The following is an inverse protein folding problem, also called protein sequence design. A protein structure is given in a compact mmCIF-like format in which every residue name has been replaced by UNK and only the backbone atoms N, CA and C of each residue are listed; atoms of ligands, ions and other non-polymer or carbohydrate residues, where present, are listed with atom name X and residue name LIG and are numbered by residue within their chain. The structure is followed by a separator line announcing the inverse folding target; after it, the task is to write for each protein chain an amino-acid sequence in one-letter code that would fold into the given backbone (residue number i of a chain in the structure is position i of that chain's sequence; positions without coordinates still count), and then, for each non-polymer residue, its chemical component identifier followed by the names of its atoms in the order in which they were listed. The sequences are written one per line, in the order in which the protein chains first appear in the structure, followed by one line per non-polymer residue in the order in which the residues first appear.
data_IF_417596926431
#
_entry.id   IF_417596926431
#
_cell.length_a   1.000
_cell.length_b   1.000
_cell.length_c   1.000
_cell.angle_alpha   90.00
_cell.angle_beta   90.00
_cell.angle_gamma   90.00
#
_symmetry.space_group_name_H-M   'P 1'
#
loop_
_entity.id
_entity.type
_entity.pdbx_description
1 polymer ?
#
# COMPACT_ATOMS: atom_id res chain seq x y z
N UNK A 1 -18.18 -38.87 77.23
CA UNK A 1 -19.69 -38.93 77.00
C UNK A 1 -19.31 -37.18 76.54
N UNK A 2 -19.83 -37.08 75.18
CA UNK A 2 -20.67 -37.22 73.94
C UNK A 2 -20.96 -37.30 73.00
N UNK A 3 -21.36 -38.38 72.22
CA UNK A 3 -21.55 -38.86 70.65
C UNK A 3 -22.20 -37.89 70.55
N UNK A 4 -22.50 -36.87 69.49
CA UNK A 4 -23.40 -36.10 69.06
C UNK A 4 -23.45 -36.54 67.22
N UNK A 5 -24.30 -37.71 67.52
CA UNK A 5 -24.69 -38.22 66.05
C UNK A 5 -25.60 -37.12 65.12
N UNK A 6 -24.93 -36.91 64.17
CA UNK A 6 -25.15 -36.35 63.08
C UNK A 6 -26.16 -36.87 62.22
N UNK A 7 -27.26 -36.86 61.98
CA UNK A 7 -28.37 -37.82 61.33
C UNK A 7 -27.97 -37.72 59.98
N UNK A 8 -28.32 -38.33 58.98
CA UNK A 8 -28.42 -37.96 57.66
C UNK A 8 -28.88 -37.32 56.79
N UNK A 9 -29.76 -36.46 57.00
CA UNK A 9 -30.75 -35.06 56.66
C UNK A 9 -30.21 -34.10 56.61
N UNK A 10 -29.08 -33.89 58.01
CA UNK A 10 -28.22 -32.64 57.78
C UNK A 10 -27.34 -32.43 56.10
N UNK A 11 -27.09 -33.49 55.86
CA UNK A 11 -26.36 -33.96 54.58
C UNK A 11 -26.91 -33.08 53.42
N UNK A 12 -28.08 -33.03 53.17
CA UNK A 12 -28.94 -33.12 51.90
C UNK A 12 -29.21 -31.49 51.95
N UNK A 13 -29.24 -30.85 52.67
CA UNK A 13 -29.12 -29.37 52.32
C UNK A 13 -27.92 -28.96 52.20
N UNK A 14 -26.90 -29.55 52.30
CA UNK A 14 -25.29 -29.05 51.86
C UNK A 14 -25.25 -29.71 50.01
N UNK A 15 -25.65 -30.87 50.17
CA UNK A 15 -25.46 -31.04 49.07
C UNK A 15 -26.13 -30.65 47.69
N UNK A 16 -27.26 -29.78 48.47
CA UNK A 16 -28.05 -29.42 47.22
C UNK A 16 -27.12 -28.12 46.72
N UNK A 17 -26.30 -27.03 47.46
CA UNK A 17 -26.25 -25.77 46.73
C UNK A 17 -24.96 -26.09 46.26
N UNK A 18 -24.16 -26.76 45.98
CA UNK A 18 -22.89 -27.59 45.28
C UNK A 18 -23.38 -27.19 43.34
N UNK A 19 -24.56 -27.71 43.15
CA UNK A 19 -24.72 -27.78 41.57
C UNK A 19 -26.07 -26.74 41.11
N UNK A 20 -26.38 -25.86 41.90
CA UNK A 20 -27.28 -24.73 41.21
C UNK A 20 -25.62 -23.58 40.09
N UNK A 21 -25.00 -24.09 39.61
CA UNK A 21 -23.97 -23.49 39.49
C UNK A 21 -25.15 -22.94 38.09
N UNK A 22 -25.00 -21.51 38.22
CA UNK A 22 -26.26 -21.18 37.37
C UNK A 22 -25.63 -21.44 35.59
N UNK A 23 -26.68 -21.60 34.81
CA UNK A 23 -26.14 -22.00 33.52
C UNK A 23 -25.85 -20.67 32.83
N UNK A 24 -26.44 -19.50 33.14
CA UNK A 24 -26.09 -18.62 32.83
C UNK A 24 -25.19 -18.01 33.02
N UNK A 25 -23.80 -17.38 34.02
CA UNK A 25 -22.81 -17.53 34.26
C UNK A 25 -21.63 -18.71 33.81
N UNK A 26 -22.19 -20.23 33.57
CA UNK A 26 -21.00 -21.02 32.76
C UNK A 26 -21.61 -20.61 31.45
N UNK A 27 -22.61 -20.44 30.96
CA UNK A 27 -22.61 -19.82 29.65
C UNK A 27 -21.74 -18.35 29.28
N UNK A 28 -22.01 -17.44 30.09
CA UNK A 28 -20.86 -16.43 29.93
C UNK A 28 -19.12 -16.71 30.31
N UNK A 29 -19.02 -17.41 30.84
CA UNK A 29 -17.80 -18.16 30.98
C UNK A 29 -17.13 -18.68 29.69
N UNK A 30 -18.04 -19.67 29.22
CA UNK A 30 -17.72 -20.28 27.76
C UNK A 30 -17.51 -19.40 26.37
N UNK A 31 -18.55 -18.32 26.36
CA UNK A 31 -18.12 -17.02 25.31
C UNK A 31 -17.24 -16.25 25.58
N UNK A 32 -16.59 -16.13 26.98
CA UNK A 32 -15.35 -15.41 27.22
C UNK A 32 -14.41 -15.84 26.65
N UNK A 33 -14.23 -17.42 27.04
CA UNK A 33 -12.97 -18.11 26.44
C UNK A 33 -13.14 -18.34 24.70
N UNK A 34 -14.16 -18.64 24.65
CA UNK A 34 -14.12 -18.80 22.94
C UNK A 34 -13.58 -17.22 22.48
N UNK A 35 -14.49 -16.39 22.70
CA UNK A 35 -13.72 -14.95 22.51
C UNK A 35 -12.18 -14.87 22.82
N UNK A 36 -11.78 -15.67 23.71
CA UNK A 36 -10.24 -15.31 24.13
C UNK A 36 -9.62 -16.06 23.17
N UNK A 37 -9.80 -17.48 22.45
CA UNK A 37 -9.42 -18.34 21.78
C UNK A 37 -9.67 -17.46 20.44
N UNK A 38 -10.41 -17.15 19.84
CA UNK A 38 -10.69 -16.14 18.56
C UNK A 38 -9.44 -15.50 18.41
N UNK A 39 -9.47 -14.38 19.59
CA UNK A 39 -8.78 -13.23 19.36
C UNK A 39 -7.01 -14.02 19.54
N UNK A 40 -6.66 -15.19 20.15
CA UNK A 40 -5.13 -15.75 20.54
C UNK A 40 -5.14 -16.19 18.83
N UNK A 41 -6.32 -17.14 18.28
CA UNK A 41 -5.99 -17.56 16.92
C UNK A 41 -5.74 -16.20 15.86
N UNK A 42 -6.65 -15.46 15.71
CA UNK A 42 -6.65 -14.10 15.46
C UNK A 42 -4.97 -13.04 15.02
N UNK A 43 -4.27 -13.55 16.47
CA UNK A 43 -3.47 -12.41 16.91
C UNK A 43 -2.26 -13.40 16.16
N UNK A 44 -2.39 -14.35 16.44
CA UNK A 44 -1.43 -15.78 16.05
C UNK A 44 -1.09 -15.77 14.30
N UNK A 45 -2.28 -15.88 13.67
CA UNK A 45 -3.02 -15.82 12.29
C UNK A 45 -2.40 -14.65 11.67
N UNK A 46 -2.86 -13.72 11.98
CA UNK A 46 -2.98 -12.56 11.39
C UNK A 46 -1.27 -12.33 10.58
N UNK A 47 -0.27 -12.37 11.93
CA UNK A 47 1.13 -12.19 11.38
C UNK A 47 1.55 -12.91 10.69
N UNK A 48 0.94 -14.00 10.23
CA UNK A 48 1.70 -15.69 9.41
C UNK A 48 1.12 -15.01 8.46
N UNK A 49 -0.15 -14.77 8.48
CA UNK A 49 -1.06 -14.24 6.78
C UNK A 49 -0.86 -13.38 5.94
N UNK A 50 -0.72 -12.24 7.00
CA UNK A 50 -0.64 -10.95 7.00
C UNK A 50 0.51 -9.81 6.91
N UNK A 51 0.80 -10.41 7.44
CA UNK A 51 2.14 -9.69 8.41
C UNK A 51 3.78 -9.41 7.42
N UNK A 52 4.00 -10.66 6.29
CA UNK A 52 4.92 -10.46 6.12
C UNK A 52 5.15 -10.05 4.55
N UNK A 53 3.82 -9.00 4.06
CA UNK A 53 4.00 -8.36 3.04
C UNK A 53 3.87 -6.65 3.25
N UNK A 54 4.20 -6.24 4.40
CA UNK A 54 3.52 -5.05 5.07
C UNK A 54 5.00 -4.28 6.10
N UNK A 55 6.30 -5.01 6.01
CA UNK A 55 7.06 -4.81 6.26
C UNK A 55 8.39 -3.78 5.37
N UNK A 56 8.03 -2.00 5.80
CA UNK A 56 8.75 -1.41 4.70
C UNK A 56 10.65 -1.75 4.99
N UNK A 57 10.97 -2.40 5.46
CA UNK A 57 12.23 -3.27 5.16
C UNK A 57 12.55 -3.64 3.96
N UNK A 58 11.47 -4.80 3.96
CA UNK A 58 11.15 -6.13 2.97
C UNK A 58 11.37 -5.13 1.59
N UNK A 59 10.40 -4.75 1.53
CA UNK A 59 10.27 -3.36 0.57
C UNK A 59 11.60 -2.59 -0.07
N UNK A 60 11.95 -2.18 1.17
CA UNK A 60 13.16 -1.42 0.89
C UNK A 60 14.45 -2.71 -0.01
N UNK A 61 14.62 -3.41 0.81
CA UNK A 61 15.63 -4.71 -0.06
C UNK A 61 15.22 -4.96 -0.67
N UNK A 62 13.62 -5.90 -1.52
CA UNK A 62 13.45 -5.93 -2.93
C UNK A 62 13.74 -5.07 -3.78
N UNK A 63 13.23 -3.31 -3.68
CA UNK A 63 13.77 -2.96 -4.17
C UNK A 63 15.16 -2.26 -4.53
N UNK A 64 16.19 -2.59 -3.88
CA UNK A 64 17.64 -2.23 -3.71
C UNK A 64 18.35 -3.36 -4.93
N UNK A 65 17.61 -4.65 -4.70
CA UNK A 65 17.77 -6.10 -5.39
C UNK A 65 17.32 -5.54 -6.85
N UNK A 66 16.14 -5.31 -6.83
CA UNK A 66 15.35 -4.86 -8.01
C UNK A 66 16.50 -3.79 -8.93
N UNK A 67 16.98 -2.82 -8.30
CA UNK A 67 17.97 -1.95 -8.64
C UNK A 67 19.43 -2.57 -9.45
N UNK A 68 19.98 -3.50 -8.86
CA UNK A 68 20.89 -4.19 -8.98
C UNK A 68 20.58 -4.79 -10.41
N UNK A 69 19.48 -5.56 -10.28
CA UNK A 69 19.47 -6.56 -11.18
C UNK A 69 19.13 -5.80 -12.56
N UNK A 70 18.36 -4.67 -12.59
CA UNK A 70 17.99 -3.68 -14.27
C UNK A 70 19.01 -3.29 -14.52
N UNK A 71 20.18 -2.43 -13.52
CA UNK A 71 21.75 -1.70 -13.83
C UNK A 71 22.37 -3.21 -14.67
N UNK A 72 22.09 -4.51 -13.69
CA UNK A 72 22.80 -5.43 -14.89
C UNK A 72 22.46 -5.69 -16.14
N UNK A 73 20.99 -5.75 -16.70
CA UNK A 73 20.66 -5.63 -17.88
C UNK A 73 20.74 -4.70 -18.37
N UNK A 74 20.56 -3.58 -18.02
CA UNK A 74 21.18 -2.33 -19.12
C UNK A 74 22.76 -2.41 -19.22
N UNK A 75 23.63 -2.97 -18.53
CA UNK A 75 24.96 -3.00 -18.92
C UNK A 75 24.78 -4.35 -19.82
N UNK A 76 24.18 -4.90 -20.32
CA UNK A 76 23.96 -5.99 -21.44
C UNK A 76 23.21 -5.49 -22.38
N UNK A 77 22.32 -4.69 -22.30
CA UNK A 77 21.54 -4.45 -23.64
C UNK A 77 20.76 -2.75 -23.25
N UNK A 78 21.69 -1.56 -23.44
CA UNK A 78 21.51 0.01 -23.11
C UNK A 78 20.74 0.14 -23.70
N UNK A 79 19.44 -0.47 -24.33
CA UNK A 79 18.51 0.17 -25.46
C UNK A 79 17.37 -0.94 -24.56
N UNK A 80 16.84 -1.14 -23.76
CA UNK A 80 15.99 -1.63 -23.09
C UNK A 80 15.41 -0.63 -22.29
N UNK A 81 14.71 0.14 -23.27
CA UNK A 81 13.38 0.73 -22.25
C UNK A 81 12.77 0.37 -21.33
N UNK A 82 12.13 -0.75 -20.90
CA UNK A 82 11.94 -1.53 -19.96
C UNK A 82 12.93 -1.50 -18.39
N UNK A 83 13.92 -1.42 -18.79
CA UNK A 83 15.06 -1.84 -17.83
C UNK A 83 14.91 -0.59 -17.28
N UNK A 84 15.31 0.64 -18.09
CA UNK A 84 15.23 1.83 -17.48
C UNK A 84 13.95 3.05 -16.75
N UNK A 85 12.71 1.79 -17.32
CA UNK A 85 11.67 2.26 -16.40
C UNK A 85 10.91 1.64 -15.63
N UNK A 86 11.63 0.05 -14.58
CA UNK A 86 11.19 -0.53 -13.76
C UNK A 86 12.33 0.15 -12.68
N UNK A 87 13.69 0.36 -13.12
CA UNK A 87 14.63 0.99 -12.64
C UNK A 87 14.40 2.36 -11.95
N UNK A 88 13.10 3.00 -12.53
CA UNK A 88 12.56 4.24 -12.30
C UNK A 88 11.51 3.93 -11.10
N UNK A 89 10.50 2.74 -11.55
CA UNK A 89 10.05 2.22 -10.08
C UNK A 89 10.39 2.60 -8.51
N UNK A 90 11.83 1.15 -8.90
CA UNK A 90 12.46 1.03 -7.79
C UNK A 90 13.21 2.51 -7.16
N UNK A 91 13.80 3.04 -7.78
CA UNK A 91 13.43 4.66 -7.32
C UNK A 91 12.57 5.31 -6.76
N UNK A 92 11.41 4.92 -7.19
CA UNK A 92 10.15 5.72 -6.81
C UNK A 92 10.12 5.19 -5.55
N UNK A 93 10.40 3.85 -5.00
CA UNK A 93 9.54 2.85 -4.13
C UNK A 93 10.40 3.33 -2.77
N UNK A 94 11.97 3.84 -3.21
CA UNK A 94 12.91 4.46 -2.35
C UNK A 94 12.86 5.59 -2.10
N UNK A 95 11.82 6.48 -2.94
CA UNK A 95 12.05 7.88 -2.24
C UNK A 95 13.19 8.55 -3.36
N UNK A 96 13.75 7.94 -4.25
CA UNK A 96 15.05 8.54 -4.90
C UNK A 96 14.42 9.36 -5.83
N UNK A 97 13.83 10.35 -5.83
CA UNK A 97 13.51 10.82 -6.97
C UNK A 97 14.09 11.31 -8.10
N UNK A 98 15.29 11.86 -7.65
CA UNK A 98 15.79 12.76 -8.40
C UNK A 98 16.70 11.59 -9.80
N UNK A 99 16.65 10.40 -8.97
CA UNK A 99 17.34 8.98 -9.52
C UNK A 99 16.07 8.64 -10.69
N UNK A 100 14.93 8.41 -9.87
CA UNK A 100 13.53 7.97 -10.37
C UNK A 100 13.59 8.82 -11.86
N UNK A 101 13.88 10.00 -11.91
CA UNK A 101 13.14 11.27 -13.15
C UNK A 101 14.33 10.76 -14.19
N UNK A 102 15.78 10.73 -13.64
CA UNK A 102 16.64 10.39 -14.39
C UNK A 102 16.55 8.80 -15.28
N UNK A 103 16.01 7.76 -14.57
CA UNK A 103 15.59 6.32 -15.28
C UNK A 103 14.48 6.92 -15.99
N UNK A 104 13.33 7.71 -15.75
CA UNK A 104 12.52 7.49 -16.63
C UNK A 104 12.84 8.55 -18.03
N UNK A 105 13.57 9.57 -18.05
CA UNK A 105 14.12 10.60 -18.96
C UNK A 105 14.97 9.49 -19.67
N UNK A 106 15.56 8.62 -19.94
CA UNK A 106 15.96 7.33 -20.31
C UNK A 106 15.28 6.63 -20.84
N UNK A 107 14.37 5.86 -19.92
CA UNK A 107 13.18 5.16 -20.66
C UNK A 107 12.39 6.04 -21.62
N UNK A 108 12.17 7.48 -21.70
CA UNK A 108 11.67 8.22 -22.80
C UNK A 108 12.16 8.68 -23.64
N UNK A 109 13.86 8.78 -23.47
CA UNK A 109 14.65 8.55 -24.50
C UNK A 109 14.53 7.81 -25.63
N UNK A 110 14.20 6.92 -24.93
CA UNK A 110 14.16 5.06 -25.95
C UNK A 110 12.91 5.13 -26.41
N UNK A 111 11.29 5.69 -26.13
CA UNK A 111 9.88 5.29 -25.99
C UNK A 111 9.99 6.68 -26.33
N UNK A 112 9.81 7.96 -26.91
CA UNK A 112 8.81 9.17 -26.98
C UNK A 112 7.63 9.16 -26.76
N UNK A 113 6.86 7.62 -27.65
CA UNK A 113 5.39 8.07 -27.55
C UNK A 113 5.19 6.97 -26.46
N UNK A 114 5.53 7.00 -25.12
CA UNK A 114 5.11 6.79 -24.08
C UNK A 114 3.94 6.72 -23.71
N UNK A 115 2.54 7.52 -23.22
CA UNK A 115 2.03 7.81 -22.22
C UNK A 115 2.19 7.83 -21.00
N UNK A 116 2.60 5.86 -21.00
CA UNK A 116 3.03 5.79 -19.38
C UNK A 116 3.90 6.46 -18.72
N UNK A 117 5.34 6.35 -19.61
CA UNK A 117 6.86 7.29 -18.90
C UNK A 117 5.88 8.36 -18.76
N UNK A 118 5.44 9.34 -19.69
CA UNK A 118 5.25 10.59 -19.52
C UNK A 118 4.49 10.70 -18.36
N UNK A 119 3.12 9.76 -17.85
CA UNK A 119 2.69 10.24 -16.53
C UNK A 119 3.55 9.66 -15.39
N UNK A 120 4.37 9.17 -15.27
CA UNK A 120 4.90 8.36 -14.15
C UNK A 120 6.15 9.83 -14.06
N UNK A 121 7.00 10.39 -15.29
CA UNK A 121 8.04 11.25 -15.31
C UNK A 121 7.41 12.49 -14.82
N UNK A 122 5.89 12.38 -14.65
CA UNK A 122 5.05 14.05 -14.33
C UNK A 122 4.58 13.93 -12.83
N UNK A 123 4.99 12.71 -12.51
CA UNK A 123 4.43 12.77 -10.95
C UNK A 123 6.16 12.53 -9.92
N UNK A 124 6.98 11.90 -10.73
CA UNK A 124 8.24 12.27 -10.46
C UNK A 124 8.53 13.76 -10.20
N UNK A 125 8.39 14.44 -10.77
CA UNK A 125 8.37 15.96 -11.15
C UNK A 125 7.95 16.67 -9.70
N UNK A 126 6.45 16.39 -9.63
CA UNK A 126 6.01 16.86 -8.86
C UNK A 126 5.95 16.27 -7.52
N UNK A 127 6.98 14.86 -6.96
CA UNK A 127 7.84 14.79 -5.95
C UNK A 127 8.83 15.50 -5.56
N UNK A 128 9.38 16.18 -6.64
CA UNK A 128 10.58 17.39 -6.92
C UNK A 128 9.76 18.82 -6.63
N UNK A 129 8.75 18.89 -6.63
CA UNK A 129 8.01 19.86 -6.56
C UNK A 129 8.57 21.49 -7.86
N UNK A 130 8.85 20.47 -8.91
CA UNK A 130 9.08 20.90 -10.08
C UNK A 130 8.08 20.91 -11.01
N UNK A 131 6.86 21.68 -10.27
CA UNK A 131 5.58 21.65 -11.36
C UNK A 131 5.11 22.29 -12.50
N UNK A 132 5.79 22.73 -13.05
CA UNK A 132 6.32 23.56 -14.87
C UNK A 132 6.20 21.79 -15.33
N UNK A 133 7.71 21.06 -14.85
CA UNK A 133 7.45 19.78 -15.26
C UNK A 133 6.44 19.12 -15.21
N UNK A 134 6.24 18.66 -14.15
CA UNK A 134 5.30 18.07 -13.96
C UNK A 134 3.79 18.33 -14.58
N UNK A 135 3.15 19.07 -15.09
CA UNK A 135 2.16 19.89 -15.63
C UNK A 135 2.40 19.17 -17.15
N UNK A 136 3.76 20.14 -17.52
CA UNK A 136 4.17 19.32 -18.99
C UNK A 136 4.03 18.06 -19.36
N UNK A 137 4.76 16.94 -18.70
CA UNK A 137 4.92 15.73 -18.90
C UNK A 137 3.16 15.09 -18.84
N UNK A 138 2.45 15.35 -18.03
CA UNK A 138 1.05 15.34 -17.45
C UNK A 138 0.24 15.55 -18.60
N UNK A 139 0.46 16.84 -19.73
CA UNK A 139 -0.42 16.96 -20.64
C UNK A 139 -0.27 16.13 -21.78
N UNK A 140 0.99 16.07 -21.77
CA UNK A 140 1.77 14.86 -23.11
C UNK A 140 1.04 14.02 -22.62
N UNK A 141 1.12 13.02 -21.76
CA UNK A 141 0.40 11.82 -21.57
C UNK A 141 -0.69 12.20 -21.66
N UNK A 142 -1.71 12.77 -21.27
CA UNK A 142 -3.21 12.81 -21.54
C UNK A 142 -3.48 13.08 -23.23
N UNK A 143 -2.81 13.73 -24.16
CA UNK A 143 -2.86 13.98 -25.51
C UNK A 143 -2.36 12.79 -25.76
N UNK A 144 -1.44 11.67 -25.99
CA UNK A 144 -1.39 10.36 -26.02
C UNK A 144 -2.33 9.24 -25.78
N UNK A 145 -2.92 9.89 -24.54
CA UNK A 145 -4.13 8.93 -24.16
C UNK A 145 -5.33 9.10 -24.97
N UNK A 146 -5.19 10.32 -25.57
CA UNK A 146 -6.17 10.98 -26.08
C UNK A 146 -6.45 10.31 -27.92
N UNK A 147 -5.13 9.87 -28.55
CA UNK A 147 -4.80 9.86 -29.73
C UNK A 147 -5.13 8.48 -29.35
N UNK A 148 -4.92 7.58 -28.66
CA UNK A 148 -5.14 5.80 -28.04
C UNK A 148 -6.74 5.63 -27.98
N UNK A 149 -7.14 6.86 -27.73
CA UNK A 149 -8.87 6.47 -27.31
C UNK A 149 -8.93 6.50 -25.86
N UNK A 150 -8.18 6.16 -24.77
CA UNK A 150 -8.44 5.61 -23.66
C UNK A 150 -9.27 6.43 -22.82
N UNK A 151 -10.39 6.58 -22.86
CA UNK A 151 -10.79 7.67 -21.92
C UNK A 151 -10.75 7.34 -20.22
N UNK A 152 -10.62 5.90 -19.46
CA UNK A 152 -9.93 5.93 -18.77
C UNK A 152 -9.50 6.60 -17.79
N UNK A 153 -7.83 6.65 -18.92
CA UNK A 153 -6.43 6.93 -18.83
C UNK A 153 -6.63 8.64 -19.09
N UNK A 154 -7.90 9.18 -19.82
CA UNK A 154 -7.93 10.58 -20.00
C UNK A 154 -8.76 11.34 -18.56
N UNK A 155 -9.30 10.75 -18.22
CA UNK A 155 -10.15 10.99 -17.14
C UNK A 155 -9.04 11.14 -15.71
N UNK A 156 -8.69 10.24 -15.66
CA UNK A 156 -7.33 10.23 -14.47
C UNK A 156 -6.35 11.69 -14.87
N UNK A 157 -5.43 11.31 -15.57
CA UNK A 157 -4.72 12.67 -16.07
C UNK A 157 -5.16 13.81 -15.96
N UNK A 158 -6.50 14.40 -16.70
CA UNK A 158 -7.31 15.56 -15.82
C UNK A 158 -7.65 15.59 -14.39
N UNK A 159 -7.60 14.56 -13.81
CA UNK A 159 -7.75 15.40 -12.67
C UNK A 159 -6.39 14.97 -11.89
N UNK A 160 -5.66 14.29 -12.08
CA UNK A 160 -3.90 14.97 -11.65
C UNK A 160 -3.78 16.15 -12.10
N UNK A 161 -4.06 16.62 -13.46
CA UNK A 161 -3.83 18.10 -14.09
C UNK A 161 -4.55 19.31 -13.14
N UNK A 162 -5.71 18.82 -13.13
CA UNK A 162 -6.98 19.95 -12.07
C UNK A 162 -5.68 19.96 -10.87
N UNK A 163 -5.05 18.41 -10.23
CA UNK A 163 -4.77 19.03 -9.15
C UNK A 163 -3.46 19.93 -8.77
N UNK A 164 -2.66 19.49 -10.33
CA UNK A 164 -1.24 20.11 -10.39
C UNK A 164 -0.99 21.67 -10.32
N UNK A 165 -2.76 22.23 -11.35
CA UNK A 165 -2.92 23.82 -11.15
C UNK A 165 -3.04 24.40 -9.82
N UNK A 166 -4.06 23.04 -9.10
CA UNK A 166 -4.39 23.84 -7.54
C UNK A 166 -3.15 23.95 -6.43
N UNK A 167 -2.50 23.27 -6.88
CA UNK A 167 -0.81 22.90 -5.95
C UNK A 167 -0.07 24.17 -6.59
N UNK A 168 0.31 24.26 -7.95
CA UNK A 168 0.89 25.41 -8.39
C UNK A 168 0.31 26.83 -8.84
N UNK A 169 -0.39 27.19 -8.43
CA UNK A 169 -1.41 28.42 -8.71
C UNK A 169 -0.62 29.65 -9.99
N UNK A 170 0.75 29.61 -9.66
CA UNK A 170 1.18 30.72 -10.34
C UNK A 170 1.16 29.73 -12.03
N UNK A 171 0.96 28.29 -12.25
CA UNK A 171 1.48 27.95 -13.53
C UNK A 171 -0.25 27.32 -13.96
N UNK A 172 -0.91 28.81 -14.51
CA UNK A 172 -1.97 28.44 -14.71
C UNK A 172 -2.15 28.02 -16.48
N UNK A 173 -3.47 27.09 -16.59
CA UNK A 173 -3.88 26.97 -17.93
C UNK A 173 -3.49 27.75 -19.33
N UNK A 174 -3.55 28.69 -18.88
CA UNK A 174 -3.82 30.29 -20.01
C UNK A 174 -1.98 30.60 -19.99
N UNK A 175 -0.90 30.24 -18.83
CA UNK A 175 0.52 30.89 -18.80
C UNK A 175 1.38 29.92 -19.51
N UNK A 176 1.04 28.35 -19.89
CA UNK A 176 1.44 27.38 -20.61
C UNK A 176 1.75 27.68 -21.92
N UNK A 177 0.27 27.47 -22.62
CA UNK A 177 -0.03 27.74 -23.75
C UNK A 177 0.65 29.32 -24.51
N UNK A 178 1.24 30.27 -23.76
CA UNK A 178 1.79 31.36 -24.92
C UNK A 178 0.52 32.06 -25.19
N UNK A 179 -0.57 32.03 -24.98
CA UNK A 179 -1.47 33.07 -25.26
C UNK A 179 -2.40 34.18 -24.19
#
# INVERSE_FOLDING_TARGET
MLHLFMTPDSLKHILFDVTSENKRTSWFRKTFLILCLVNLIWSIGYKKVWGEATDFKTYRKAAQQEIIRQQGIIEQDPMDFQSYFELGLAYLTLGRHKEEVQAYKEALSLNPKSALIHLNLSIAYDHLNKGSKAIHHMQRANNLYTIKRNHRKIRATQRHLKRYYLSYPGLSMKKILGR
#
